data_IF_684378108980
#
_entry.id   IF_684378108980
#
_cell.length_a   1.000
_cell.length_b   1.000
_cell.length_c   1.000
_cell.angle_alpha   90.00
_cell.angle_beta   90.00
_cell.angle_gamma   90.00
#
_symmetry.space_group_name_H-M   'P 1'
#
loop_
_entity.id
_entity.type
_entity.pdbx_description
1 polymer ?
#
# COMPACT_ATOMS: atom_id res chain seq x y z
N UNK A 1 -4.33 -21.95 -3.76
CA UNK A 1 -5.90 -21.10 -3.40
C UNK A 1 -6.41 -20.75 -4.90
N UNK A 2 -7.55 -21.14 -5.03
CA UNK A 2 -8.36 -20.19 -6.82
C UNK A 2 -7.68 -18.42 -6.03
N UNK A 3 -7.63 -17.63 -7.38
CA UNK A 3 -7.41 -16.35 -7.41
C UNK A 3 -8.05 -15.67 -6.39
N UNK A 4 -9.46 -16.27 -6.85
CA UNK A 4 -10.58 -15.26 -6.38
C UNK A 4 -10.93 -15.68 -4.77
N UNK A 5 -10.38 -16.73 -4.61
CA UNK A 5 -10.33 -16.52 -2.85
C UNK A 5 -9.13 -15.93 -1.89
N UNK A 6 -7.93 -15.82 -3.01
CA UNK A 6 -7.02 -15.03 -2.62
C UNK A 6 -7.51 -13.65 -2.09
N UNK A 7 -7.96 -13.33 -3.72
CA UNK A 7 -8.29 -11.71 -3.45
C UNK A 7 -9.35 -11.48 -2.52
N UNK A 8 -10.48 -12.50 -2.14
CA UNK A 8 -11.38 -12.06 -1.20
C UNK A 8 -10.73 -12.48 -0.24
N UNK A 9 -9.86 -13.26 0.58
CA UNK A 9 -8.85 -12.57 1.67
C UNK A 9 -8.36 -11.64 1.85
N UNK A 10 -7.71 -11.10 0.89
CA UNK A 10 -7.11 -9.93 0.80
C UNK A 10 -8.03 -8.85 1.05
N UNK A 11 -9.07 -8.72 0.52
CA UNK A 11 -10.23 -7.56 0.64
C UNK A 11 -10.32 -7.48 1.70
N UNK A 12 -10.63 -8.75 2.64
CA UNK A 12 -11.70 -8.96 3.85
C UNK A 12 -10.07 -8.77 4.67
N UNK A 13 -8.79 -8.72 4.83
CA UNK A 13 -7.89 -8.36 5.82
C UNK A 13 -7.77 -6.62 5.58
N UNK A 14 -7.88 -6.09 4.61
CA UNK A 14 -7.59 -4.69 4.45
C UNK A 14 -9.17 -3.99 4.99
N UNK A 15 -9.79 -4.54 5.27
CA UNK A 15 -11.57 -4.13 5.93
C UNK A 15 -11.15 -3.97 7.01
N UNK A 16 -10.72 -5.08 7.69
CA UNK A 16 -10.57 -5.70 9.11
C UNK A 16 -9.39 -5.06 9.61
N UNK A 17 -8.27 -4.84 9.24
CA UNK A 17 -7.46 -4.24 10.11
C UNK A 17 -6.57 -3.24 9.14
N UNK A 18 -6.76 -2.73 8.27
CA UNK A 18 -5.88 -1.60 7.71
C UNK A 18 -6.84 -0.68 7.68
N UNK A 19 -8.10 -0.28 7.36
CA UNK A 19 -8.82 0.83 7.36
C UNK A 19 -9.08 1.52 8.94
N UNK A 20 -9.82 0.36 9.67
CA UNK A 20 -10.08 0.83 11.63
C UNK A 20 -8.57 1.68 11.94
N UNK A 21 -7.07 1.07 11.03
CA UNK A 21 -6.14 1.76 11.78
C UNK A 21 -5.38 2.96 11.55
N UNK A 22 -6.14 2.80 9.95
CA UNK A 22 -6.16 4.34 9.40
C UNK A 22 -7.12 5.08 9.34
N UNK A 23 -8.37 5.35 9.99
CA UNK A 23 -9.27 5.97 10.11
C UNK A 23 -8.66 6.24 11.85
N UNK A 24 -7.97 5.25 12.74
CA UNK A 24 -7.88 5.96 14.43
C UNK A 24 -6.39 6.76 14.21
N UNK A 25 -5.25 6.51 12.66
CA UNK A 25 -4.42 7.22 13.39
C UNK A 25 -4.18 8.74 12.17
N UNK A 26 -5.41 8.94 11.20
CA UNK A 26 -5.50 10.05 10.41
C UNK A 26 -5.99 11.35 10.99
N UNK A 27 -6.05 12.29 10.97
CA UNK A 27 -7.03 13.37 11.26
C UNK A 27 -8.82 13.80 10.90
N UNK A 28 -8.87 12.84 9.88
CA UNK A 28 -10.02 12.72 8.57
C UNK A 28 -10.17 11.20 8.77
N UNK A 29 -11.40 10.25 8.92
CA UNK A 29 -11.48 9.17 8.14
C UNK A 29 -11.47 9.05 6.51
N UNK A 30 -11.20 7.86 5.78
CA UNK A 30 -10.65 7.80 4.61
C UNK A 30 -12.70 7.65 3.99
N UNK A 31 -11.86 9.03 3.26
CA UNK A 31 -13.22 9.14 2.26
C UNK A 31 -13.20 7.57 0.79
N UNK A 32 -14.50 7.69 0.08
CA UNK A 32 -14.61 6.86 -0.50
C UNK A 32 -13.45 7.05 -1.52
N UNK A 33 -13.33 7.31 -2.20
CA UNK A 33 -12.08 7.92 -3.07
C UNK A 33 -10.61 7.23 -2.55
N UNK A 34 -10.25 7.61 -1.39
CA UNK A 34 -9.14 7.23 -0.80
C UNK A 34 -8.80 5.67 -0.21
N UNK A 35 -10.17 4.93 0.04
CA UNK A 35 -10.30 3.98 0.58
C UNK A 35 -10.28 3.06 -0.93
N UNK A 36 -10.79 3.70 -1.66
CA UNK A 36 -10.38 2.86 -3.39
C UNK A 36 -9.03 2.48 -3.73
N UNK A 37 -8.12 4.26 -3.34
CA UNK A 37 -6.88 4.06 -3.53
C UNK A 37 -5.83 3.08 -2.65
N UNK A 38 -6.11 2.75 -1.34
CA UNK A 38 -6.15 1.85 -0.33
C UNK A 38 -5.75 0.58 -0.73
N UNK A 39 -7.16 -0.16 -1.70
CA UNK A 39 -7.18 -1.08 -1.82
C UNK A 39 -6.76 -1.64 -2.68
N UNK A 40 -5.89 -0.56 -3.96
CA UNK A 40 -5.30 -0.58 -5.11
C UNK A 40 -4.12 -0.92 -4.88
N UNK A 41 -3.72 0.05 -4.08
CA UNK A 41 -2.05 -0.13 -3.62
C UNK A 41 -2.15 -1.10 -3.23
N UNK A 42 -2.69 -1.96 -1.72
CA UNK A 42 -2.29 -3.26 -1.09
C UNK A 42 -2.52 -4.41 -2.60
N UNK A 43 -3.63 -3.99 -3.09
CA UNK A 43 -3.25 -4.93 -4.44
C UNK A 43 -2.35 -5.31 -5.06
N UNK A 44 -1.61 -4.16 -5.97
CA UNK A 44 -0.51 -4.30 -6.31
C UNK A 44 0.51 -4.27 -5.55
N UNK A 45 1.03 -4.35 -4.54
CA UNK A 45 2.28 -3.94 -3.89
C UNK A 45 3.01 -3.44 -4.43
N UNK A 46 2.77 -1.72 -4.30
CA UNK A 46 3.22 -1.01 -4.94
C UNK A 46 4.91 -0.76 -4.44
N UNK A 47 5.10 -1.39 -3.37
CA UNK A 47 6.38 -1.15 -2.69
C UNK A 47 6.93 -2.09 -3.59
N UNK A 48 6.73 -3.26 -4.38
CA UNK A 48 7.49 -3.91 -4.99
C UNK A 48 7.80 -3.78 -6.76
N UNK A 49 7.53 -2.54 -6.73
CA UNK A 49 7.42 -1.81 -8.40
C UNK A 49 7.95 -0.91 -8.51
N UNK A 50 8.76 -0.25 -6.88
CA UNK A 50 9.80 1.10 -6.73
C UNK A 50 10.96 0.77 -7.35
N UNK A 51 11.66 1.26 -8.37
CA UNK A 51 12.81 1.38 -9.14
C UNK A 51 13.87 1.29 -7.90
N UNK A 52 14.73 0.25 -7.84
CA UNK A 52 16.12 -0.22 -7.07
C UNK A 52 17.19 0.24 -8.34
N UNK A 53 16.99 1.30 -8.61
CA UNK A 53 18.18 1.53 -9.84
C UNK A 53 19.71 2.37 -8.93
N UNK A 54 20.72 1.87 -9.14
CA UNK A 54 21.78 2.88 -8.49
C UNK A 54 22.05 3.80 -9.18
N UNK A 55 22.10 3.79 -10.45
CA UNK A 55 22.43 4.81 -11.41
C UNK A 55 21.49 5.68 -11.19
N UNK A 56 20.48 5.80 -10.74
CA UNK A 56 19.23 6.91 -10.53
C UNK A 56 19.39 7.40 -8.88
N UNK A 57 20.51 6.75 -7.78
CA UNK A 57 20.33 7.60 -6.60
C UNK A 57 20.68 8.92 -6.20
N UNK A 58 21.70 9.38 -7.71
CA UNK A 58 22.28 11.00 -7.20
C UNK A 58 21.40 12.10 -6.61
N UNK A 59 19.99 11.35 -6.80
CA UNK A 59 18.85 12.38 -6.36
C UNK A 59 17.39 11.73 -5.72
N UNK A 60 17.54 12.24 -4.39
CA UNK A 60 16.15 11.97 -3.47
C UNK A 60 16.66 10.60 -2.48
N UNK A 61 15.80 10.12 -1.33
CA UNK A 61 15.83 9.10 -0.61
C UNK A 61 17.07 7.68 -0.80
N UNK A 62 17.47 7.65 0.25
CA UNK A 62 18.22 6.22 0.30
C UNK A 62 17.85 4.81 -0.24
N UNK A 63 18.19 4.31 -1.03
CA UNK A 63 17.24 2.87 -1.52
C UNK A 63 16.51 2.03 -0.97
N UNK A 64 16.78 2.01 0.05
CA UNK A 64 16.63 1.10 1.30
C UNK A 64 15.31 1.69 2.28
N UNK A 65 14.90 3.12 2.33
CA UNK A 65 14.27 4.03 2.63
C UNK A 65 12.59 3.87 1.62
N UNK A 66 12.86 3.63 0.29
CA UNK A 66 12.49 4.18 -0.40
C UNK A 66 10.94 3.03 -0.95
N UNK A 67 11.30 1.98 -0.54
CA UNK A 67 10.43 1.03 -0.43
C UNK A 67 9.67 1.00 1.05
N UNK A 68 10.32 1.32 2.16
CA UNK A 68 9.53 1.85 3.61
C UNK A 68 8.66 2.76 3.16
N UNK A 69 8.91 4.16 2.38
CA UNK A 69 7.29 4.91 2.05
C UNK A 69 6.75 4.81 1.16
N UNK A 70 6.83 3.73 0.44
CA UNK A 70 6.12 3.35 -0.70
C UNK A 70 4.95 2.34 0.04
N UNK A 71 5.24 2.08 1.19
CA UNK A 71 4.45 1.20 1.79
C UNK A 71 3.73 2.16 3.21
#
# INVERSE_FOLDING_TARGET
MKLKAKVSWLMGTVQQSLFPYLDENLPDPLTKPEKRLVKILELVQIEKHVPVSRCRQWLGRPIKERETIAR
#
